data_IF_136540786150
#
_entry.id   IF_136540786150
#
_cell.length_a   1.000
_cell.length_b   1.000
_cell.length_c   1.000
_cell.angle_alpha   90.00
_cell.angle_beta   90.00
_cell.angle_gamma   90.00
#
_symmetry.space_group_name_H-M   'P 1'
#
loop_
_entity.id
_entity.type
_entity.pdbx_description
1 polymer ?
#
# COMPACT_ATOMS: atom_id res chain seq x y z
N UNK A 1 7.40 2.82 -10.41
CA UNK A 1 7.00 1.91 -9.13
C UNK A 1 6.92 2.52 -8.15
N UNK A 2 8.31 3.78 -7.79
CA UNK A 2 8.42 4.77 -6.52
C UNK A 2 6.88 5.40 -6.42
N UNK A 3 6.66 5.57 -7.48
CA UNK A 3 5.22 6.95 -7.68
C UNK A 3 4.01 6.57 -6.97
N UNK A 4 3.86 5.24 -7.28
CA UNK A 4 2.73 4.39 -7.00
C UNK A 4 2.93 4.10 -5.33
N UNK A 5 3.73 4.60 -4.77
CA UNK A 5 3.83 4.63 -3.28
C UNK A 5 4.17 5.89 -2.41
N UNK A 6 3.42 7.03 -3.32
CA UNK A 6 3.50 8.02 -2.86
C UNK A 6 2.18 8.63 -3.13
N UNK A 7 1.95 9.47 -2.27
CA UNK A 7 0.19 10.01 -2.30
C UNK A 7 0.29 10.55 -3.12
N UNK A 8 0.90 11.54 -4.19
CA UNK A 8 0.87 12.22 -5.54
C UNK A 8 0.47 10.82 -6.55
N UNK A 9 1.00 9.82 -6.35
CA UNK A 9 1.11 8.54 -7.43
C UNK A 9 0.65 7.39 -6.87
N UNK A 10 -0.30 7.56 -6.25
CA UNK A 10 -1.28 6.34 -5.64
C UNK A 10 -2.10 6.03 -6.57
N UNK A 11 -2.42 4.54 -6.60
CA UNK A 11 -3.34 3.73 -7.12
C UNK A 11 -3.34 2.52 -6.61
N UNK A 12 -4.68 2.45 -5.82
CA UNK A 12 -5.13 1.33 -5.02
C UNK A 12 -5.35 0.13 -5.97
N UNK A 13 -6.12 0.15 -7.30
CA UNK A 13 -5.70 -0.90 -7.78
C UNK A 13 -4.03 -1.78 -8.38
N UNK A 14 -3.32 -0.75 -8.51
CA UNK A 14 -2.04 -0.65 -8.99
C UNK A 14 -1.37 -1.41 -7.77
N UNK A 15 -1.47 -0.51 -6.21
CA UNK A 15 -0.92 -1.25 -5.19
C UNK A 15 -1.42 -2.52 -5.00
N UNK A 16 -2.57 -2.53 -4.89
CA UNK A 16 -2.85 -3.93 -4.56
C UNK A 16 -2.57 -5.02 -5.38
N UNK A 17 -2.39 -4.87 -6.68
CA UNK A 17 -2.27 -5.83 -7.29
C UNK A 17 -0.50 -6.53 -7.37
N UNK A 18 0.34 -5.12 -6.41
CA UNK A 18 1.39 -5.29 -6.48
C UNK A 18 1.67 -6.08 -5.40
N UNK A 19 0.83 -5.95 -4.47
CA UNK A 19 0.93 -7.01 -3.05
C UNK A 19 0.31 -7.79 -3.31
N UNK A 20 -0.43 -8.30 -4.08
CA UNK A 20 -0.49 -9.86 -4.85
C UNK A 20 0.20 -10.79 -5.02
N UNK A 21 1.22 -10.02 -5.60
CA UNK A 21 2.28 -10.85 -6.31
C UNK A 21 3.60 -10.34 -5.35
N UNK A 22 3.71 -10.10 -4.21
CA UNK A 22 4.17 -10.55 -3.47
C UNK A 22 5.02 -11.27 -2.79
N UNK A 23 6.17 -11.32 -2.13
CA UNK A 23 6.65 -13.04 -0.95
C UNK A 23 5.80 -12.70 0.27
N UNK A 24 4.76 -11.74 0.85
CA UNK A 24 4.42 -11.37 1.93
C UNK A 24 2.51 -12.17 2.05
N UNK A 25 2.90 -12.91 3.34
CA UNK A 25 1.51 -13.56 4.22
C UNK A 25 0.37 -13.33 3.55
N UNK A 26 -0.63 -13.88 3.60
CA UNK A 26 -1.68 -13.39 3.21
C UNK A 26 -2.89 -12.69 4.32
N UNK A 27 -2.84 -12.58 5.37
CA UNK A 27 -2.81 -11.97 6.56
C UNK A 27 -2.35 -10.38 6.22
N UNK A 28 -0.43 -10.52 6.15
CA UNK A 28 -0.50 -9.00 5.86
C UNK A 28 -0.82 -8.50 4.68
N UNK A 29 -1.14 -8.89 3.46
CA UNK A 29 -1.77 -8.90 2.54
C UNK A 29 -2.58 -8.07 2.57
N UNK A 30 -3.55 -8.72 3.72
CA UNK A 30 -5.09 -8.09 3.94
C UNK A 30 -4.87 -6.92 4.36
N UNK A 31 -4.10 -7.08 5.35
CA UNK A 31 -4.21 -5.81 5.77
C UNK A 31 -3.64 -4.52 5.80
N UNK A 32 -2.98 -4.92 5.14
CA UNK A 32 -1.89 -3.94 4.35
C UNK A 32 -3.24 -3.19 3.19
N UNK A 33 -3.74 -4.16 2.58
CA UNK A 33 -4.92 -3.54 1.12
C UNK A 33 -5.84 -2.54 2.23
N UNK A 34 -6.28 -3.34 3.09
CA UNK A 34 -7.51 -2.88 4.25
C UNK A 34 -7.09 -1.30 4.66
N UNK A 35 -5.97 -1.27 5.28
CA UNK A 35 -5.66 0.17 5.32
C UNK A 35 -5.00 1.12 3.97
N UNK A 36 -4.79 0.56 3.09
CA UNK A 36 -5.03 1.40 1.82
C UNK A 36 -6.50 1.89 1.64
N UNK A 37 -7.45 0.85 1.57
CA UNK A 37 -8.59 1.14 0.99
C UNK A 37 -9.43 2.39 2.05
N UNK A 38 -8.82 2.21 3.48
CA UNK A 38 -9.26 3.13 4.53
C UNK A 38 -9.14 4.42 4.32
N UNK A 39 -7.64 4.06 3.79
CA UNK A 39 -6.88 5.65 3.54
C UNK A 39 -7.27 6.44 2.42
N UNK A 40 -7.26 5.83 1.48
CA UNK A 40 -7.48 6.52 0.29
C UNK A 40 -7.67 8.21 0.05
N UNK A 41 -8.90 8.16 1.24
CA UNK A 41 -9.88 9.39 0.66
C UNK A 41 -8.80 10.65 2.08
N UNK A 42 -7.85 10.14 2.62
CA UNK A 42 -7.54 10.78 3.45
C UNK A 42 -5.85 11.05 3.96
N UNK A 43 -4.97 11.76 3.33
CA UNK A 43 -3.88 11.81 2.85
C UNK A 43 -2.66 11.69 3.70
N UNK A 44 -3.27 11.79 5.22
CA UNK A 44 -2.40 11.72 6.20
C UNK A 44 -2.30 10.55 7.04
N UNK A 45 -3.73 9.72 6.67
CA UNK A 45 -3.58 7.97 6.85
C UNK A 45 -2.93 7.35 5.32
N UNK A 46 -2.47 7.78 4.28
CA UNK A 46 -2.33 7.27 2.99
C UNK A 46 -1.13 7.29 3.32
N UNK A 47 -0.24 8.22 3.71
CA UNK A 47 1.17 8.44 4.03
C UNK A 47 1.71 7.33 5.06
N UNK A 48 0.82 7.31 5.81
CA UNK A 48 1.47 6.14 6.70
C UNK A 48 0.91 4.66 6.28
N UNK A 49 0.12 4.37 5.61
CA UNK A 49 0.08 3.36 4.87
C UNK A 49 0.81 2.72 4.01
N UNK A 50 1.15 4.10 3.09
CA UNK A 50 2.33 3.76 2.03
C UNK A 50 3.04 3.32 2.44
N UNK A 51 3.92 4.14 4.03
CA UNK A 51 5.42 4.00 4.49
C UNK A 51 4.91 2.22 5.02
N UNK A 52 4.32 2.24 5.78
CA UNK A 52 3.50 1.17 5.73
C UNK A 52 4.07 0.06 4.79
N UNK A 53 3.60 0.11 3.73
CA UNK A 53 3.57 -1.28 2.43
C UNK A 53 4.92 -0.98 1.91
N UNK A 54 5.90 0.21 2.21
CA UNK A 54 7.19 0.12 1.86
C UNK A 54 8.12 -0.65 2.48
N UNK A 55 7.85 -0.53 4.18
CA UNK A 55 8.62 -1.76 4.76
C UNK A 55 8.41 -3.18 4.72
N UNK A 56 6.96 -3.19 4.36
CA UNK A 56 7.02 -4.92 4.36
C UNK A 56 7.46 -5.12 2.71
N UNK A 57 7.76 -4.21 2.11
CA UNK A 57 7.84 -4.95 0.67
C UNK A 57 9.53 -4.92 0.41
N UNK A 58 10.33 -4.17 1.79
CA UNK A 58 11.91 -4.07 1.69
C UNK A 58 12.46 -2.83 0.89
N UNK A 59 11.50 -1.80 0.72
CA UNK A 59 12.08 -0.85 0.07
C UNK A 59 12.59 0.08 0.86
#
# INVERSE_FOLDING_TARGET
MMELLTVDGFNLEKVTTMLEGSDLGAVQKTMLTNGLKAAQDNPDLLKSALDAVRQALGM
#
